data_IF_949886174016
#
_entry.id   IF_949886174016
#
_cell.length_a   1.000
_cell.length_b   1.000
_cell.length_c   1.000
_cell.angle_alpha   90.00
_cell.angle_beta   90.00
_cell.angle_gamma   90.00
#
_symmetry.space_group_name_H-M   'P 1'
#
loop_
_entity.id
_entity.type
_entity.pdbx_description
1 polymer ?
#
# COMPACT_ATOMS: atom_id res chain seq x y z
N UNK A 1 29.98 -17.84 10.22
CA UNK A 1 29.56 -16.94 11.10
C UNK A 1 29.23 -15.46 10.31
N UNK A 2 28.88 -15.63 9.46
CA UNK A 2 28.89 -14.02 8.44
C UNK A 2 27.97 -13.01 8.95
N UNK A 3 28.93 -12.00 9.85
CA UNK A 3 28.07 -10.85 10.10
C UNK A 3 27.79 -10.08 9.24
N UNK A 4 26.43 -10.21 8.98
CA UNK A 4 25.57 -9.35 7.33
C UNK A 4 26.13 -7.99 7.98
N UNK A 5 27.27 -7.13 7.04
CA UNK A 5 27.24 -5.45 6.95
C UNK A 5 25.66 -5.23 7.30
N UNK A 6 25.03 -4.71 8.01
CA UNK A 6 23.84 -3.71 8.11
C UNK A 6 24.49 -2.65 7.79
N UNK A 7 24.30 -2.27 6.59
CA UNK A 7 24.47 -0.82 6.32
C UNK A 7 23.78 -0.32 7.25
N UNK A 8 24.37 0.83 7.49
CA UNK A 8 23.27 1.88 9.00
C UNK A 8 22.25 2.29 7.56
N UNK A 9 21.06 2.01 7.76
CA UNK A 9 20.20 2.51 7.19
C UNK A 9 19.31 4.07 7.91
N UNK A 10 19.25 5.14 7.37
CA UNK A 10 19.00 6.43 7.83
C UNK A 10 17.57 6.45 8.41
N UNK A 11 17.02 7.31 9.25
CA UNK A 11 15.39 7.49 9.52
C UNK A 11 14.76 8.14 8.29
N UNK A 12 15.39 8.85 7.39
CA UNK A 12 14.83 9.62 6.54
C UNK A 12 14.79 8.59 5.50
N UNK A 13 15.79 7.76 4.81
CA UNK A 13 15.41 6.38 4.20
C UNK A 13 14.25 5.61 4.19
N UNK A 14 14.15 5.38 5.59
CA UNK A 14 12.99 3.98 6.16
C UNK A 14 11.87 5.27 5.95
N UNK A 15 11.37 6.39 6.50
CA UNK A 15 10.30 7.25 6.15
C UNK A 15 10.00 7.24 5.07
N UNK A 16 11.06 7.51 3.78
CA UNK A 16 10.64 7.82 2.76
C UNK A 16 10.12 6.51 1.51
N UNK A 17 9.45 5.41 2.65
CA UNK A 17 9.29 4.13 2.05
C UNK A 17 7.76 3.86 2.81
N UNK A 18 7.69 4.58 3.70
CA UNK A 18 6.18 4.07 4.67
C UNK A 18 5.12 5.25 4.10
N UNK A 19 3.94 4.53 3.73
CA UNK A 19 2.66 5.43 3.68
C UNK A 19 1.49 4.80 5.29
N UNK A 20 1.81 5.59 5.54
CA UNK A 20 1.26 5.49 7.08
C UNK A 20 -0.42 5.61 6.80
N UNK A 21 -1.18 4.68 7.86
CA UNK A 21 -2.32 4.58 7.79
C UNK A 21 -3.21 4.75 8.37
N UNK A 22 -4.24 4.89 8.30
CA UNK A 22 -6.10 4.72 9.54
C UNK A 22 -6.81 4.09 8.16
N UNK A 23 -7.06 2.93 7.50
CA UNK A 23 -8.25 2.66 7.15
C UNK A 23 -8.47 1.41 7.64
N UNK A 24 -9.12 1.14 8.74
CA UNK A 24 -10.01 0.54 9.33
C UNK A 24 -11.26 0.94 9.98
N UNK A 25 -12.06 -0.05 9.61
CA UNK A 25 -13.81 0.34 10.10
C UNK A 25 -13.66 1.37 11.14
N UNK A 26 -12.78 1.21 12.43
CA UNK A 26 -12.95 2.02 13.68
C UNK A 26 -12.03 3.38 13.81
N UNK A 27 -11.47 3.88 12.42
CA UNK A 27 -10.51 4.52 12.09
C UNK A 27 -11.49 6.23 12.14
N UNK A 28 -11.59 6.66 13.24
CA UNK A 28 -12.47 7.88 12.85
C UNK A 28 -11.43 9.08 12.75
N UNK A 29 -11.95 10.37 12.57
CA UNK A 29 -11.20 11.64 12.62
C UNK A 29 -9.87 12.11 13.50
N UNK A 30 -9.94 11.33 14.60
CA UNK A 30 -8.76 11.42 15.28
C UNK A 30 -7.50 10.66 15.03
N UNK A 31 -8.05 9.52 14.58
CA UNK A 31 -7.12 8.54 13.93
C UNK A 31 -6.44 9.22 12.83
N UNK A 32 -7.45 9.67 11.97
CA UNK A 32 -7.11 10.19 10.59
C UNK A 32 -5.99 11.58 11.26
N UNK A 33 -6.14 12.12 11.68
CA UNK A 33 -5.55 13.51 12.28
C UNK A 33 -4.20 13.08 13.20
N UNK A 34 -4.02 12.06 14.31
CA UNK A 34 -2.92 11.51 14.21
C UNK A 34 -2.00 11.23 13.15
N UNK A 35 -2.85 10.43 12.38
CA UNK A 35 -1.47 9.97 10.83
C UNK A 35 -0.86 10.95 10.14
N UNK A 36 -1.70 12.13 10.34
CA UNK A 36 -1.60 13.56 9.68
C UNK A 36 -0.41 14.11 10.25
N UNK A 37 -0.32 14.01 11.37
CA UNK A 37 0.41 15.11 12.23
C UNK A 37 1.99 13.54 12.44
N UNK A 38 1.91 12.56 12.23
CA UNK A 38 2.82 11.78 12.97
C UNK A 38 3.22 11.92 11.10
N UNK A 39 2.75 11.80 10.18
CA UNK A 39 3.22 12.01 8.53
C UNK A 39 4.46 13.28 8.50
N UNK A 40 3.89 14.58 8.72
CA UNK A 40 4.61 15.68 8.82
C UNK A 40 5.78 15.96 10.12
N UNK A 41 5.64 14.66 11.47
CA UNK A 41 6.85 14.64 11.92
C UNK A 41 8.02 13.74 11.69
N UNK A 42 7.50 12.84 11.10
CA UNK A 42 8.27 11.62 10.59
C UNK A 42 8.90 11.84 9.06
N UNK A 43 8.08 12.61 8.49
CA UNK A 43 8.45 12.87 7.34
C UNK A 43 7.96 11.48 6.13
N UNK A 44 6.89 10.69 6.78
CA UNK A 44 6.71 9.64 5.75
C UNK A 44 5.90 10.21 4.31
N UNK A 45 6.05 9.42 3.34
CA UNK A 45 5.89 9.98 2.27
C UNK A 45 4.71 10.30 1.82
N UNK A 46 3.54 8.98 2.52
CA UNK A 46 2.05 9.07 1.92
C UNK A 46 1.27 8.53 3.32
N UNK A 47 0.25 9.21 3.16
CA UNK A 47 -0.99 9.47 4.59
C UNK A 47 -2.02 8.62 3.77
N UNK A 48 -3.06 7.75 3.99
CA UNK A 48 -3.82 6.74 3.55
C UNK A 48 -5.25 6.45 4.62
N UNK A 49 -6.26 7.72 4.76
CA UNK A 49 -6.72 7.90 5.37
C UNK A 49 -8.25 6.58 5.03
N UNK A 50 -8.90 6.27 5.70
CA UNK A 50 -10.25 5.87 5.13
C UNK A 50 -11.29 6.87 4.44
N UNK A 51 -11.85 5.88 3.06
CA UNK A 51 -12.39 6.95 2.01
C UNK A 51 -13.37 8.36 2.33
N UNK A 52 -14.26 8.10 3.69
CA UNK A 52 -14.41 9.66 3.87
C UNK A 52 -14.27 10.64 4.39
N UNK A 53 -12.92 10.21 4.72
CA UNK A 53 -11.66 11.19 5.54
C UNK A 53 -10.61 11.87 4.20
N UNK A 54 -11.13 11.26 2.94
CA UNK A 54 -10.31 12.21 2.28
C UNK A 54 -9.91 12.98 1.81
N UNK A 55 -11.24 13.97 1.80
CA UNK A 55 -11.19 15.44 1.55
C UNK A 55 -10.89 16.30 2.69
N UNK A 56 -10.76 16.08 3.93
CA UNK A 56 -10.62 16.25 5.33
C UNK A 56 -8.73 16.28 4.86
N UNK A 57 -7.99 15.19 5.01
CA UNK A 57 -6.75 15.00 4.89
C UNK A 57 -5.83 15.70 3.81
N UNK A 58 -6.64 15.83 3.01
CA UNK A 58 -6.09 16.59 1.35
C UNK A 58 -6.15 18.27 2.39
N UNK A 59 -7.38 18.49 2.58
CA UNK A 59 -7.10 20.02 3.30
C UNK A 59 -6.21 20.32 4.24
N UNK A 60 -5.80 19.31 5.32
CA UNK A 60 -5.22 19.31 6.28
C UNK A 60 -3.28 18.93 5.87
N UNK A 61 -3.24 18.29 4.35
CA UNK A 61 -2.16 18.38 3.68
C UNK A 61 -1.39 19.62 2.74
N UNK A 62 -2.51 20.40 2.06
CA UNK A 62 -2.47 21.45 1.42
C UNK A 62 -0.98 21.76 1.11
N UNK A 63 -0.50 22.65 2.46
CA UNK A 63 0.46 23.57 2.93
C UNK A 63 1.94 22.59 3.23
N UNK A 64 1.92 21.13 3.11
CA UNK A 64 2.69 20.66 2.94
C UNK A 64 3.37 19.72 1.97
N UNK A 65 3.76 20.08 1.02
CA UNK A 65 4.63 19.76 -0.63
C UNK A 65 5.29 18.69 -0.07
N UNK A 66 5.51 18.20 1.04
CA UNK A 66 6.72 16.65 1.80
C UNK A 66 6.17 15.45 1.83
N UNK A 67 4.42 15.69 2.13
CA UNK A 67 3.64 14.42 2.54
C UNK A 67 2.28 14.16 0.97
N UNK A 68 2.71 12.99 0.50
CA UNK A 68 1.80 12.83 -0.48
C UNK A 68 0.43 12.52 0.27
N UNK A 69 -0.87 12.00 -0.23
CA UNK A 69 -2.82 11.74 -0.16
C UNK A 69 -2.57 10.68 -1.21
N UNK A 70 -2.73 9.75 -0.68
CA UNK A 70 -3.29 8.37 -1.60
C UNK A 70 -4.74 8.16 -0.85
N UNK A 71 -5.58 7.67 -1.99
CA UNK A 71 -6.86 7.20 -2.15
C UNK A 71 -6.90 5.56 -2.32
N UNK A 72 -8.09 5.23 -1.76
CA UNK A 72 -8.17 3.46 -2.01
C UNK A 72 -9.63 4.09 -3.03
N UNK A 73 -9.80 2.56 -4.11
CA UNK A 73 -10.61 2.69 -4.77
C UNK A 73 -11.19 0.50 -4.63
N UNK A 74 -12.44 0.92 -4.51
CA UNK A 74 -13.13 -0.96 -4.11
C UNK A 74 -12.61 -1.31 -2.70
N UNK A 75 -12.05 -0.43 -1.71
CA UNK A 75 -11.69 -1.09 -0.59
C UNK A 75 -12.28 -1.35 0.65
N UNK A 76 -12.14 -2.45 1.12
CA UNK A 76 -11.45 -3.23 1.01
C UNK A 76 -11.84 -4.84 0.39
N UNK A 77 -13.07 -4.64 -0.14
CA UNK A 77 -13.54 -5.84 -0.42
C UNK A 77 -13.20 -6.24 -2.11
N UNK A 78 -12.99 -5.26 -3.03
CA UNK A 78 -12.48 -4.90 -4.36
C UNK A 78 -13.86 -5.87 -5.29
N UNK A 79 -15.04 -6.03 -4.81
CA UNK A 79 -16.17 -6.73 -5.16
C UNK A 79 -16.99 -5.88 -5.98
N UNK A 80 -16.86 -4.71 -6.44
CA UNK A 80 -17.54 -3.82 -6.40
C UNK A 80 -17.43 -3.39 -8.21
N UNK A 81 -18.66 -2.77 -9.03
CA UNK A 81 -18.86 -2.66 -10.32
C UNK A 81 -17.30 -1.97 -11.12
N UNK A 82 -16.94 -2.49 -12.25
CA UNK A 82 -16.21 -1.62 -12.72
C UNK A 82 -16.43 -0.12 -12.58
N UNK A 83 -17.61 0.24 -12.87
CA UNK A 83 -18.05 1.54 -13.43
C UNK A 83 -17.98 2.00 -11.65
N UNK A 84 -18.15 1.12 -10.83
CA UNK A 84 -18.38 1.76 -9.13
C UNK A 84 -16.21 1.97 -9.36
N UNK A 85 -16.07 1.54 -9.45
CA UNK A 85 -14.53 2.07 -8.89
C UNK A 85 -14.04 3.07 -10.14
N UNK A 86 -14.40 2.93 -11.47
CA UNK A 86 -14.39 4.11 -12.15
C UNK A 86 -14.53 5.21 -11.47
N UNK A 87 -15.84 5.78 -11.12
CA UNK A 87 -16.55 6.90 -10.41
C UNK A 87 -15.79 7.06 -9.23
N UNK A 88 -16.00 6.28 -8.13
CA UNK A 88 -14.67 6.42 -7.06
C UNK A 88 -13.14 7.11 -7.54
N UNK A 89 -12.35 6.32 -8.27
CA UNK A 89 -11.54 6.44 -9.08
C UNK A 89 -11.04 8.15 -9.49
N UNK A 90 -12.35 8.35 -9.94
CA UNK A 90 -12.35 10.13 -10.53
C UNK A 90 -12.87 10.78 -9.58
N UNK A 91 -13.74 10.55 -8.51
CA UNK A 91 -13.68 10.96 -7.43
C UNK A 91 -12.52 11.53 -6.54
N UNK A 92 -11.44 10.43 -6.79
CA UNK A 92 -10.40 10.84 -5.58
C UNK A 92 -9.27 11.65 -6.15
N UNK A 93 -9.44 11.46 -7.80
CA UNK A 93 -8.62 12.29 -8.93
C UNK A 93 -9.00 13.86 -8.71
N UNK A 94 -10.65 14.00 -8.46
CA UNK A 94 -10.82 15.57 -8.65
C UNK A 94 -11.34 16.10 -7.26
N UNK A 95 -10.48 15.28 -6.20
CA UNK A 95 -10.44 16.03 -4.50
C UNK A 95 -9.23 16.62 -4.66
N UNK A 96 -8.23 15.96 -5.57
CA UNK A 96 -6.44 16.43 -5.79
C UNK A 96 -5.96 15.33 -4.81
N UNK A 97 -6.45 14.01 -4.77
CA UNK A 97 -5.01 12.60 -4.59
C UNK A 97 -4.21 12.90 -5.18
N UNK A 98 -2.80 12.15 -4.69
CA UNK A 98 -1.45 12.20 -5.34
C UNK A 98 -1.57 10.66 -5.84
N UNK A 99 -2.04 9.52 -5.51
CA UNK A 99 -1.69 8.24 -5.87
C UNK A 99 -3.19 7.31 -5.15
N UNK A 100 -3.55 6.41 -6.27
CA UNK A 100 -4.44 5.37 -5.73
C UNK A 100 -4.01 4.03 -5.42
N UNK A 101 -4.75 3.48 -4.41
CA UNK A 101 -4.77 1.89 -4.31
C UNK A 101 -5.87 1.06 -3.96
N UNK A 102 -6.17 0.69 -5.27
CA UNK A 102 -7.27 0.00 -6.28
C UNK A 102 -7.38 -1.33 -5.62
N UNK A 103 -8.60 -1.81 -5.24
CA UNK A 103 -8.30 -3.47 -4.61
C UNK A 103 -8.87 -4.48 -6.36
N UNK A 104 -8.23 -4.89 -6.00
CA UNK A 104 -8.44 -6.56 -7.38
C UNK A 104 -9.59 -7.09 -7.16
N UNK A 105 -10.60 -7.40 -8.14
CA UNK A 105 -11.55 -8.64 -7.91
C UNK A 105 -11.28 -9.92 -7.69
N UNK A 106 -10.90 -9.96 -6.53
CA UNK A 106 -10.63 -11.21 -5.81
C UNK A 106 -11.27 -12.51 -6.41
N UNK A 107 -12.72 -12.41 -6.22
CA UNK A 107 -13.59 -13.28 -6.50
C UNK A 107 -13.32 -13.60 -8.07
N UNK A 108 -13.15 -13.20 -8.76
CA UNK A 108 -13.19 -13.14 -10.05
C UNK A 108 -11.63 -13.63 -10.60
N UNK A 109 -10.61 -13.56 -9.87
CA UNK A 109 -9.21 -13.51 -10.08
C UNK A 109 -9.55 -15.46 -9.35
N UNK A 110 -9.95 -15.67 -8.08
CA UNK A 110 -10.23 -17.21 -8.17
C UNK A 110 -11.14 -17.90 -9.08
N UNK A 111 -12.13 -17.16 -9.62
CA UNK A 111 -13.21 -17.99 -10.68
C UNK A 111 -12.41 -18.43 -11.86
N UNK A 112 -10.87 -17.88 -12.16
CA UNK A 112 -10.32 -17.67 -13.76
C UNK A 112 -10.79 -16.63 -14.61
N UNK A 113 -11.43 -15.77 -14.26
CA UNK A 113 -12.39 -14.90 -14.83
C UNK A 113 -10.77 -13.94 -15.09
N UNK A 114 -10.02 -14.11 -15.54
CA UNK A 114 -8.40 -13.52 -15.41
C UNK A 114 -8.83 -11.99 -16.50
N UNK A 115 -9.49 -12.23 -17.92
CA UNK A 115 -9.78 -11.17 -19.13
C UNK A 115 -10.97 -10.35 -18.35
N UNK A 116 -10.86 -10.72 -17.34
CA UNK A 116 -12.52 -9.13 -16.69
C UNK A 116 -11.55 -8.81 -15.27
N UNK A 117 -10.85 -9.41 -14.64
CA UNK A 117 -9.85 -8.90 -13.60
C UNK A 117 -8.95 -7.58 -14.38
N UNK A 118 -8.35 -7.96 -15.45
CA UNK A 118 -7.48 -7.11 -16.31
C UNK A 118 -8.30 -5.88 -16.76
N UNK A 119 -9.40 -6.06 -17.46
CA UNK A 119 -9.73 -4.98 -17.83
C UNK A 119 -10.55 -4.21 -17.10
N UNK A 120 -11.06 -5.00 -15.67
CA UNK A 120 -11.20 -3.65 -14.71
C UNK A 120 -10.17 -2.85 -14.18
N UNK A 121 -8.89 -3.64 -14.54
CA UNK A 121 -7.62 -2.68 -13.32
C UNK A 121 -7.23 -1.60 -14.64
N UNK A 122 -7.28 -2.08 -16.07
CA UNK A 122 -7.44 -1.03 -17.13
C UNK A 122 -8.57 -0.01 -17.32
N UNK A 123 -9.74 -0.06 -16.96
CA UNK A 123 -10.59 0.62 -16.75
C UNK A 123 -10.24 2.02 -15.41
N UNK A 124 -9.80 1.80 -14.41
CA UNK A 124 -9.33 2.27 -13.25
C UNK A 124 -8.44 2.86 -14.00
N UNK A 125 -7.37 2.06 -14.57
CA UNK A 125 -5.91 2.72 -14.67
C UNK A 125 -5.90 3.90 -15.57
N UNK A 126 -6.59 3.89 -16.89
CA UNK A 126 -7.08 5.28 -17.73
C UNK A 126 -7.60 6.02 -16.98
N UNK A 127 -8.80 5.84 -16.08
CA UNK A 127 -10.01 7.20 -15.55
C UNK A 127 -8.69 7.84 -14.20
N UNK A 128 -7.33 7.28 -14.13
CA UNK A 128 -6.96 8.32 -13.06
C UNK A 128 -5.15 8.64 -13.58
N UNK A 129 -4.78 8.21 -14.87
CA UNK A 129 -3.40 8.55 -15.78
C UNK A 129 -3.81 9.63 -15.89
N UNK A 130 -2.44 10.26 -15.63
CA UNK A 130 -1.48 9.70 -15.43
C UNK A 130 -0.56 9.33 -13.61
N UNK A 131 -1.83 9.91 -12.91
CA UNK A 131 -0.98 8.86 -11.37
C UNK A 131 -0.75 7.92 -11.24
N UNK A 132 0.15 7.53 -10.10
CA UNK A 132 0.09 6.17 -9.87
C UNK A 132 -0.58 5.80 -9.37
N UNK A 133 -0.90 4.11 -10.56
CA UNK A 133 -1.57 3.28 -9.58
C UNK A 133 -1.18 1.87 -9.06
N UNK A 134 -1.80 1.68 -8.00
CA UNK A 134 -1.32 0.45 -7.52
C UNK A 134 -2.56 -0.76 -6.67
N UNK A 135 -2.39 -1.74 -7.25
CA UNK A 135 -3.28 -2.96 -7.15
C UNK A 135 -3.30 -3.59 -6.07
N UNK A 136 -3.77 -3.72 -5.37
CA UNK A 136 -3.97 -5.16 -4.35
C UNK A 136 -4.66 -6.27 -4.45
N UNK A 137 -3.67 -6.86 -4.73
CA UNK A 137 -3.79 -8.55 -4.97
C UNK A 137 -4.84 -9.20 -3.79
N UNK A 138 -4.62 -8.81 -2.49
CA UNK A 138 -4.96 -9.53 -1.16
C UNK A 138 -4.06 -10.56 -1.21
N UNK A 139 -2.94 -11.25 -0.58
CA UNK A 139 -2.50 -12.59 -1.25
C UNK A 139 -2.72 -13.43 -0.01
N UNK A 140 -3.29 -12.55 1.37
CA UNK A 140 -3.58 -13.96 2.65
C UNK A 140 -4.78 -14.47 2.02
N UNK A 141 -5.57 -14.27 1.08
CA UNK A 141 -6.58 -15.08 0.23
C UNK A 141 -6.36 -15.98 -0.83
N UNK A 142 -4.88 -15.57 -0.93
CA UNK A 142 -4.47 -16.24 -2.64
C UNK A 142 -3.24 -17.79 -2.46
N UNK A 143 -4.12 -18.66 -3.18
CA UNK A 143 -2.99 -19.62 -2.72
C UNK A 143 -1.57 -19.22 -4.12
N UNK A 144 -0.28 -19.73 -3.82
CA UNK A 144 0.91 -19.05 -4.73
C UNK A 144 0.69 -19.26 -6.02
N UNK A 145 -0.41 -19.95 -6.65
CA UNK A 145 -0.25 -20.08 -8.47
C UNK A 145 -1.16 -18.60 -8.58
N UNK A 146 -2.41 -18.80 -7.59
CA UNK A 146 -3.29 -16.91 -7.95
C UNK A 146 -2.73 -15.95 -7.62
N UNK A 147 -1.49 -15.60 -6.55
CA UNK A 147 -0.48 -14.43 -6.42
C UNK A 147 -0.05 -14.46 -7.75
N UNK A 148 1.10 -15.51 -8.17
CA UNK A 148 1.75 -15.15 -9.59
C UNK A 148 0.79 -14.97 -10.77
N UNK A 149 -0.39 -15.66 -11.12
CA UNK A 149 -1.27 -14.83 -11.60
C UNK A 149 -1.92 -13.41 -11.81
N UNK A 150 -1.88 -12.98 -10.49
CA UNK A 150 -2.58 -11.45 -10.30
C UNK A 150 -1.14 -11.04 -10.56
N UNK A 151 -0.15 -11.23 -10.18
CA UNK A 151 0.76 -10.26 -10.60
C UNK A 151 1.25 -10.46 -11.91
N UNK A 152 0.94 -11.30 -12.73
CA UNK A 152 0.78 -11.54 -14.13
C UNK A 152 -0.32 -10.40 -14.48
N UNK A 153 -1.26 -10.35 -14.55
CA UNK A 153 -2.10 -9.42 -14.84
C UNK A 153 -1.84 -7.99 -14.42
N UNK A 154 -1.72 -7.68 -13.06
CA UNK A 154 -1.43 -6.45 -13.32
C UNK A 154 -0.15 -5.74 -13.81
N UNK A 155 0.74 -6.47 -13.84
CA UNK A 155 1.95 -6.13 -14.89
C UNK A 155 1.36 -5.85 -16.48
N UNK A 156 0.40 -7.02 -16.95
CA UNK A 156 -0.95 -6.47 -17.91
C UNK A 156 -1.26 -5.36 -17.97
N UNK A 157 -1.43 -5.40 -16.98
CA UNK A 157 -3.02 -3.71 -16.69
C UNK A 157 -2.09 -2.62 -16.58
N UNK A 158 -0.52 -2.07 -16.50
CA UNK A 158 0.04 -1.00 -17.25
C UNK A 158 -0.49 0.14 -15.54
N UNK A 159 -0.82 -0.89 -14.20
CA UNK A 159 -0.28 -0.22 -13.19
C UNK A 159 1.27 -0.47 -12.71
N UNK A 160 1.35 0.44 -11.78
CA UNK A 160 2.90 1.15 -11.64
C UNK A 160 3.22 0.37 -10.20
N UNK A 161 2.41 -0.37 -9.88
CA UNK A 161 3.21 -1.21 -8.22
C UNK A 161 1.52 -2.60 -8.47
N UNK A 162 2.50 -3.66 -8.05
CA UNK A 162 1.94 -4.61 -7.05
C UNK A 162 1.97 -4.45 -5.50
N UNK A 163 0.52 -4.15 -4.96
CA UNK A 163 0.54 -4.39 -3.60
C UNK A 163 0.16 -5.27 -2.76
N UNK A 164 0.46 -5.60 -1.93
CA UNK A 164 0.27 -7.21 -1.14
C UNK A 164 -1.10 -7.60 -0.62
N UNK A 165 -1.51 -6.52 0.18
CA UNK A 165 -2.91 -6.71 0.78
C UNK A 165 -3.53 -5.65 1.14
N UNK A 166 -4.84 -5.55 1.85
CA UNK A 166 -5.28 -4.81 2.35
C UNK A 166 -5.09 -4.42 3.60
N UNK A 167 -4.26 -5.20 4.21
CA UNK A 167 -4.31 -5.54 5.84
C UNK A 167 -5.46 -6.23 6.51
N UNK A 168 -6.57 -6.51 5.93
CA UNK A 168 -7.79 -6.90 6.46
C UNK A 168 -7.70 -8.43 6.45
N UNK A 169 -7.25 -8.76 5.64
CA UNK A 169 -7.34 -10.42 5.42
C UNK A 169 -5.99 -11.14 5.91
N UNK A 170 -5.15 -10.59 6.56
CA UNK A 170 -4.12 -11.36 6.82
C UNK A 170 -2.72 -11.21 6.71
N UNK A 171 -1.48 -11.03 7.23
CA UNK A 171 -0.56 -10.93 7.00
C UNK A 171 0.35 -11.26 5.74
N UNK A 172 0.61 -10.06 5.50
CA UNK A 172 1.73 -10.68 4.43
C UNK A 172 3.44 -11.38 4.51
N UNK A 173 3.41 -12.48 4.26
CA UNK A 173 4.68 -13.07 4.21
C UNK A 173 5.62 -12.73 3.68
N UNK A 174 7.15 -13.48 3.93
CA UNK A 174 8.29 -13.32 2.53
C UNK A 174 8.36 -14.10 1.18
N UNK A 175 7.15 -15.22 1.44
CA UNK A 175 6.75 -16.07 0.71
C UNK A 175 6.19 -14.94 -0.31
N UNK A 176 5.06 -14.26 -0.26
CA UNK A 176 4.56 -13.32 -0.83
C UNK A 176 4.81 -12.69 -1.48
N UNK A 177 5.96 -11.93 -1.03
CA UNK A 177 6.78 -10.99 -1.58
C UNK A 177 7.49 -11.84 -3.08
N UNK A 178 8.54 -12.47 -2.60
CA UNK A 178 9.51 -13.34 -3.12
C UNK A 178 8.43 -13.84 -4.46
N UNK A 179 7.45 -14.52 -4.53
CA UNK A 179 6.40 -14.54 -5.41
C UNK A 179 5.97 -13.12 -6.91
N UNK A 180 5.25 -12.40 -6.12
CA UNK A 180 5.24 -11.03 -6.68
C UNK A 180 6.46 -10.68 -7.38
N UNK A 181 7.96 -11.07 -6.76
CA UNK A 181 9.04 -10.26 -7.50
C UNK A 181 9.46 -11.15 -8.62
N UNK A 182 9.37 -12.47 -8.40
CA UNK A 182 9.94 -13.23 -9.37
C UNK A 182 8.97 -13.39 -10.25
N UNK A 183 7.50 -12.56 -10.36
CA UNK A 183 6.26 -12.54 -11.94
C UNK A 183 6.87 -11.44 -12.51
N UNK A 184 6.38 -10.61 -11.68
CA UNK A 184 7.45 -8.88 -12.02
C UNK A 184 8.43 -8.10 -12.60
N UNK A 185 9.18 -8.88 -11.94
CA UNK A 185 11.05 -8.45 -11.80
C UNK A 185 11.01 -6.87 -11.09
N UNK A 186 11.25 -6.10 -12.49
CA UNK A 186 12.03 -5.10 -11.95
C UNK A 186 10.98 -3.93 -13.22
N UNK A 187 9.74 -4.39 -13.79
CA UNK A 187 9.28 -4.13 -14.85
C UNK A 187 7.83 -2.80 -13.65
N UNK A 188 7.35 -4.14 -12.62
CA UNK A 188 6.49 -3.46 -11.82
C UNK A 188 7.09 -3.10 -10.49
N UNK A 189 6.93 -1.78 -9.84
CA UNK A 189 7.42 -1.63 -8.51
C UNK A 189 6.07 -2.82 -7.30
N UNK A 190 6.79 -2.98 -6.06
CA UNK A 190 6.06 -3.78 -5.10
C UNK A 190 5.86 -2.80 -3.62
N UNK A 191 4.50 -2.76 -3.43
CA UNK A 191 4.00 -2.16 -1.96
C UNK A 191 3.63 -3.07 -1.04
N UNK A 192 4.00 -3.32 -0.25
CA UNK A 192 3.75 -4.22 0.69
C UNK A 192 3.16 -3.18 1.85
N UNK A 193 1.96 -4.71 2.17
CA UNK A 193 0.96 -3.88 3.45
C UNK A 193 0.67 -5.17 4.40
N UNK A 194 0.11 -5.01 5.40
CA UNK A 194 -0.46 -6.11 6.57
C UNK A 194 1.06 -7.03 6.96
N UNK A 195 1.01 -6.75 8.35
CA UNK A 195 1.78 -7.66 9.08
C UNK A 195 3.64 -7.03 8.96
N UNK A 196 3.53 -5.43 8.42
CA UNK A 196 4.57 -5.03 8.67
C UNK A 196 5.03 -4.57 10.03
N UNK A 197 5.54 -5.00 11.34
CA UNK A 197 5.52 -4.48 12.98
C UNK A 197 6.64 -4.16 13.11
N UNK A 198 8.15 -4.28 12.48
CA UNK A 198 9.00 -3.65 12.83
C UNK A 198 9.95 -3.34 12.00
N UNK A 199 11.37 -3.07 12.40
CA UNK A 199 12.11 -2.53 10.99
C UNK A 199 12.85 -3.72 10.26
N UNK A 200 13.17 -4.93 11.42
CA UNK A 200 13.73 -5.90 10.67
C UNK A 200 12.73 -6.52 9.44
N UNK A 201 11.71 -6.82 9.81
CA UNK A 201 10.51 -7.29 8.76
C UNK A 201 10.78 -6.51 7.63
N UNK A 202 10.36 -4.72 7.68
CA UNK A 202 10.76 -3.90 6.42
C UNK A 202 11.81 -4.10 5.76
N UNK A 203 12.80 -4.71 6.25
CA UNK A 203 14.21 -4.25 5.94
C UNK A 203 14.65 -5.46 5.18
N UNK A 204 14.15 -6.91 5.96
CA UNK A 204 13.91 -7.76 4.57
C UNK A 204 13.47 -7.88 3.66
N UNK A 205 11.74 -7.60 3.73
CA UNK A 205 11.28 -7.23 2.58
C UNK A 205 11.79 -6.03 1.34
N UNK A 206 12.23 -5.02 1.96
CA UNK A 206 12.89 -3.84 1.47
C UNK A 206 13.87 -4.70 0.34
N UNK A 207 15.34 -5.41 1.12
CA UNK A 207 15.84 -6.52 0.32
C UNK A 207 15.61 -7.71 -0.65
N UNK A 208 14.23 -7.92 -1.06
CA UNK A 208 13.74 -8.64 -2.14
C UNK A 208 12.98 -7.73 -2.68
N UNK A 209 12.95 -6.13 -2.68
CA UNK A 209 13.00 -5.85 -3.70
C UNK A 209 11.15 -4.62 -3.51
N UNK A 210 10.44 -5.02 -2.31
CA UNK A 210 9.73 -3.86 -1.93
C UNK A 210 10.05 -2.44 -1.36
N UNK A 211 9.80 -1.15 -2.14
CA UNK A 211 10.09 0.08 -2.22
C UNK A 211 8.53 0.72 -1.71
N UNK A 212 7.86 0.30 -0.87
CA UNK A 212 6.74 0.85 -0.24
C UNK A 212 5.95 0.20 0.36
N UNK A 213 5.90 0.38 1.79
CA UNK A 213 5.02 0.01 3.01
C UNK A 213 3.72 0.67 3.65
N UNK A 214 2.50 -0.12 3.54
CA UNK A 214 1.38 0.29 4.10
C UNK A 214 1.33 0.29 5.29
N UNK A 215 1.79 0.86 6.47
CA UNK A 215 2.24 0.12 8.11
C UNK A 215 1.04 1.14 8.89
N UNK A 216 0.65 0.97 9.67
CA UNK A 216 -0.29 1.72 10.85
C UNK A 216 0.17 2.37 11.61
N UNK A 217 -0.61 2.95 12.56
CA UNK A 217 0.41 4.45 13.02
C UNK A 217 1.26 3.91 14.21
N UNK A 218 0.98 3.12 14.80
CA UNK A 218 1.51 2.70 16.03
C UNK A 218 2.83 1.21 15.37
N UNK A 219 2.52 0.91 14.59
CA UNK A 219 3.76 0.15 13.99
C UNK A 219 4.97 1.14 13.36
N UNK A 220 4.35 1.99 12.46
CA UNK A 220 5.41 2.93 12.25
C UNK A 220 5.77 4.22 12.69
N UNK A 221 5.75 4.13 13.99
CA UNK A 221 6.00 4.99 15.04
C UNK A 221 7.21 3.70 15.51
N UNK A 222 6.91 2.96 16.51
CA UNK A 222 7.49 1.81 16.41
C UNK A 222 8.72 1.74 15.82
N UNK A 223 8.84 1.52 14.40
CA UNK A 223 10.00 1.49 13.26
C UNK A 223 10.86 2.78 13.58
N UNK A 224 10.24 3.84 13.75
CA UNK A 224 11.18 5.09 13.59
C UNK A 224 12.09 5.14 14.53
N UNK A 225 11.10 4.46 16.31
CA UNK A 225 11.52 5.04 17.40
C UNK A 225 12.76 4.03 17.85
N UNK A 226 12.64 2.85 16.91
CA UNK A 226 13.87 1.50 16.90
C UNK A 226 15.21 2.10 15.83
N UNK A 227 15.06 3.12 15.45
CA UNK A 227 16.18 3.52 14.36
C UNK A 227 16.82 4.58 15.45
N UNK A 228 16.07 5.02 16.00
CA UNK A 228 16.86 6.10 17.13
C UNK A 228 17.87 5.69 19.13
N UNK A 229 17.30 4.16 18.26
CA UNK A 229 17.51 3.30 19.76
C UNK A 229 17.46 3.39 20.49
N UNK A 230 15.79 3.62 20.61
CA UNK A 230 14.95 3.59 21.48
C UNK A 230 13.91 2.48 21.58
N UNK A 231 14.44 1.35 21.97
CA UNK A 231 13.57 0.13 22.09
C UNK A 231 12.39 0.63 23.13
N UNK A 232 11.04 0.80 22.34
CA UNK A 232 10.12 0.90 23.54
C UNK A 232 9.49 -0.78 23.83
N UNK A 233 9.99 -1.29 24.71
CA UNK A 233 9.79 -2.69 24.97
C UNK A 233 7.97 -2.42 25.38
N UNK A 234 6.84 -2.90 24.83
CA UNK A 234 5.83 -3.21 24.90
C UNK A 234 5.23 -4.94 24.69
N UNK A 235 5.43 -5.73 25.82
CA UNK A 235 5.27 -7.14 26.10
C UNK A 235 3.37 -7.31 25.98
#
# INVERSE_FOLDING_TARGET
MLTMDKKAVSASEIAGLIDISAVKTESDLKAVNEIIEAAKTHRFICVFPMPGFLEHTIERLKDDSGVLVGGVVGFPSGGESTATKIFQAKENVAKGCDEVDMVMNVAKLKSGLFEEVLEDIIAVRKAIAPMPLKVIIETPLLEESEIAEASRIVMASGADFVKTGTGWSGATTLRHVEIIKAEVGDNVKIKVAGGVRDLDTLLAMRDMGACRFGIGKEAAINIMESLDGKSNGYA
#
